data_IF_663981807588
#
_entry.id   IF_663981807588
#
_cell.length_a   1.000
_cell.length_b   1.000
_cell.length_c   1.000
_cell.angle_alpha   90.00
_cell.angle_beta   90.00
_cell.angle_gamma   90.00
#
_symmetry.space_group_name_H-M   'P 1'
#
loop_
_entity.id
_entity.type
_entity.pdbx_description
1 polymer ?
#
# COMPACT_ATOMS: atom_id res chain seq x y z
N UNK A 1 19.66 12.24 -4.31
CA UNK A 1 20.08 11.33 -5.00
C UNK A 1 18.12 10.23 -5.45
N UNK A 2 17.59 9.99 -6.72
CA UNK A 2 16.48 9.87 -6.82
C UNK A 2 16.43 8.32 -7.34
N UNK A 3 17.14 7.99 -6.88
CA UNK A 3 18.00 6.29 -7.43
C UNK A 3 17.99 5.27 -6.14
N UNK A 4 17.53 4.19 -6.22
CA UNK A 4 17.77 3.60 -4.67
C UNK A 4 19.64 3.28 -4.92
N UNK A 5 20.06 3.02 -3.47
CA UNK A 5 21.27 2.31 -2.95
C UNK A 5 21.47 1.17 -3.27
N UNK A 6 22.43 0.29 -4.23
CA UNK A 6 22.66 -0.99 -3.94
C UNK A 6 23.92 -1.55 -3.13
N UNK A 7 24.83 -0.97 -2.70
CA UNK A 7 26.21 -1.07 -2.59
C UNK A 7 26.77 0.14 -2.06
N UNK A 8 27.24 0.17 -1.27
CA UNK A 8 28.05 1.29 -0.03
C UNK A 8 29.30 0.59 0.20
N UNK A 9 30.43 0.96 -0.56
CA UNK A 9 32.21 0.82 -0.13
C UNK A 9 32.62 2.00 0.67
N UNK A 10 33.66 1.67 1.44
CA UNK A 10 34.72 2.62 1.93
C UNK A 10 35.98 2.39 1.14
N UNK A 11 37.03 3.46 1.03
CA UNK A 11 38.51 3.45 0.24
C UNK A 11 38.99 4.60 -0.10
N UNK A 12 39.80 4.45 -0.74
CA UNK A 12 40.49 6.05 -1.11
C UNK A 12 40.62 5.50 -2.73
N UNK A 13 39.09 6.03 -3.46
CA UNK A 13 39.27 5.92 -5.01
C UNK A 13 39.95 6.85 -6.00
N UNK A 14 39.39 8.29 -5.67
CA UNK A 14 39.77 9.52 -6.35
C UNK A 14 41.20 9.80 -5.71
N UNK A 15 41.51 9.91 -4.86
CA UNK A 15 42.74 10.66 -4.13
C UNK A 15 43.03 9.75 -3.00
N UNK A 16 44.46 9.51 -3.23
CA UNK A 16 44.83 8.47 -2.28
C UNK A 16 45.46 8.91 -1.00
N UNK A 17 45.03 10.16 -0.36
CA UNK A 17 45.29 10.43 0.97
C UNK A 17 43.70 11.08 1.30
N UNK A 18 42.69 10.50 0.77
CA UNK A 18 41.00 11.33 0.94
C UNK A 18 40.54 9.91 1.30
N UNK A 19 40.01 9.50 2.06
CA UNK A 19 38.68 8.66 2.13
C UNK A 19 37.50 8.80 1.91
N UNK A 20 37.12 7.86 0.98
CA UNK A 20 35.62 8.19 0.18
C UNK A 20 34.76 7.12 0.71
N UNK A 21 33.50 7.58 0.30
CA UNK A 21 32.63 6.59 0.51
C UNK A 21 31.84 6.67 -0.91
N UNK A 22 32.12 5.17 -1.53
CA UNK A 22 31.88 4.75 -2.85
C UNK A 22 29.67 4.07 -3.02
N UNK A 23 29.63 4.75 -3.66
CA UNK A 23 27.43 4.31 -3.47
C UNK A 23 27.36 4.07 -5.16
N UNK A 24 27.28 2.78 -5.23
CA UNK A 24 26.31 2.40 -5.82
C UNK A 24 25.29 2.26 -6.68
N UNK A 25 24.42 2.93 -7.37
CA UNK A 25 23.22 2.93 -7.66
C UNK A 25 22.56 1.76 -7.99
N UNK A 26 21.11 1.66 -8.31
CA UNK A 26 20.02 0.75 -9.41
C UNK A 26 20.84 0.88 -10.76
N UNK A 27 21.03 2.22 -11.52
CA UNK A 27 21.08 2.44 -12.67
C UNK A 27 22.66 1.96 -13.26
N UNK A 28 23.17 1.67 -12.05
CA UNK A 28 24.71 1.50 -12.36
C UNK A 28 25.63 2.15 -11.79
N UNK A 29 25.11 3.55 -11.73
CA UNK A 29 25.70 4.46 -11.54
C UNK A 29 26.58 5.20 -10.12
N UNK A 30 28.25 5.28 -9.88
CA UNK A 30 29.27 4.81 -9.32
C UNK A 30 29.29 6.22 -9.09
N UNK A 31 29.04 7.01 -7.56
CA UNK A 31 29.37 8.12 -6.98
C UNK A 31 29.96 7.93 -5.65
N UNK A 32 31.15 8.92 -5.95
CA UNK A 32 32.37 9.16 -5.08
C UNK A 32 31.73 10.27 -4.09
N UNK A 33 31.59 10.31 -2.69
CA UNK A 33 31.69 11.24 -1.63
C UNK A 33 33.27 11.47 -0.92
N UNK A 34 33.80 12.39 -1.29
CA UNK A 34 35.21 12.74 -1.06
C UNK A 34 35.09 13.52 0.17
N UNK A 35 35.98 13.46 1.36
CA UNK A 35 36.34 14.91 2.23
C UNK A 35 37.29 16.04 1.63
N UNK A 36 37.88 15.40 0.22
CA UNK A 36 38.74 16.96 -0.44
C UNK A 36 37.90 18.03 -0.68
N UNK A 37 38.33 19.03 -0.19
CA UNK A 37 37.77 20.63 -0.68
C UNK A 37 37.95 21.05 -1.96
N UNK A 38 36.97 20.42 -3.18
CA UNK A 38 37.33 20.88 -4.44
C UNK A 38 36.72 22.28 -4.59
N UNK A 39 38.42 22.85 -4.77
CA UNK A 39 38.31 24.41 -5.12
C UNK A 39 37.49 24.72 -6.26
N UNK A 40 36.68 25.64 -6.34
CA UNK A 40 36.02 25.98 -7.69
C UNK A 40 36.52 26.54 -8.97
N UNK A 41 37.70 26.93 -9.14
CA UNK A 41 38.30 27.14 -10.22
C UNK A 41 38.86 25.92 -10.86
N UNK A 42 39.24 24.88 -9.95
CA UNK A 42 39.75 23.43 -10.91
C UNK A 42 38.41 22.90 -11.55
N UNK A 43 37.36 23.42 -10.75
CA UNK A 43 36.18 22.54 -10.96
C UNK A 43 35.24 23.05 -12.29
N UNK A 44 35.97 24.52 -12.47
CA UNK A 44 35.76 25.51 -13.77
C UNK A 44 36.20 24.84 -14.82
N UNK A 45 37.28 24.64 -14.69
CA UNK A 45 37.98 24.22 -16.25
C UNK A 45 37.73 22.76 -16.63
N UNK A 46 37.73 21.98 -15.87
CA UNK A 46 37.26 20.10 -16.13
C UNK A 46 35.88 20.05 -16.25
N UNK A 47 35.31 20.68 -15.71
CA UNK A 47 33.80 20.98 -15.80
C UNK A 47 33.43 21.47 -17.62
N UNK A 48 34.20 22.50 -18.46
CA UNK A 48 34.03 23.20 -19.61
C UNK A 48 34.40 21.73 -20.33
N UNK A 49 35.61 21.52 -20.42
CA UNK A 49 35.97 20.48 -21.14
C UNK A 49 35.57 19.75 -21.36
N UNK A 50 34.76 18.38 -20.11
CA UNK A 50 33.77 17.05 -19.89
C UNK A 50 32.80 18.07 -20.69
N UNK A 51 32.15 18.84 -20.58
CA UNK A 51 30.94 19.43 -21.75
C UNK A 51 31.31 19.39 -23.09
N UNK A 52 32.50 20.20 -23.30
CA UNK A 52 32.66 19.93 -24.61
C UNK A 52 32.90 18.78 -25.44
N UNK A 53 33.17 18.04 -23.70
CA UNK A 53 33.49 16.35 -24.63
C UNK A 53 32.16 15.70 -24.84
N UNK A 54 31.27 16.51 -23.75
CA UNK A 54 30.05 15.16 -24.09
C UNK A 54 28.83 16.13 -24.80
N UNK A 55 29.26 16.96 -25.14
CA UNK A 55 28.48 17.33 -26.64
C UNK A 55 28.40 16.62 -27.76
N UNK A 56 29.89 16.53 -27.88
CA UNK A 56 30.69 15.74 -29.40
C UNK A 56 29.97 14.59 -29.46
N UNK A 57 30.03 13.84 -27.92
CA UNK A 57 29.45 12.62 -27.71
C UNK A 57 28.08 12.65 -28.05
N UNK A 58 27.34 13.25 -27.49
CA UNK A 58 25.51 13.25 -27.92
C UNK A 58 25.48 13.68 -29.24
N UNK A 59 26.12 14.96 -30.36
CA UNK A 59 25.82 15.16 -31.76
C UNK A 59 26.25 13.60 -32.18
N UNK A 60 27.13 13.18 -32.49
CA UNK A 60 27.78 11.31 -32.97
C UNK A 60 26.72 10.44 -32.43
N UNK A 61 26.30 10.80 -31.27
CA UNK A 61 25.07 9.61 -30.77
C UNK A 61 23.82 9.66 -31.26
N UNK A 62 23.62 10.92 -31.72
CA UNK A 62 22.04 11.20 -32.62
C UNK A 62 22.24 10.99 -33.89
N UNK A 63 23.35 11.13 -34.36
CA UNK A 63 23.45 11.35 -35.46
C UNK A 63 23.59 9.26 -36.12
N UNK A 64 23.91 8.40 -35.29
CA UNK A 64 23.64 7.34 -35.13
C UNK A 64 22.32 6.42 -34.73
N UNK A 65 22.12 7.18 -33.96
CA UNK A 65 20.38 6.97 -33.41
C UNK A 65 19.58 7.56 -34.75
N UNK A 66 19.30 8.29 -35.69
CA UNK A 66 19.26 9.06 -36.39
C UNK A 66 19.28 7.61 -37.64
N UNK A 67 20.41 7.62 -38.28
CA UNK A 67 20.79 6.17 -39.11
C UNK A 67 19.90 4.79 -38.50
N UNK A 68 20.03 4.92 -37.34
CA UNK A 68 19.47 3.38 -37.52
C UNK A 68 18.12 3.73 -37.29
N UNK A 69 17.26 4.56 -36.79
CA UNK A 69 15.76 4.76 -36.86
C UNK A 69 15.18 4.66 -38.25
N UNK A 70 15.84 5.31 -39.04
CA UNK A 70 15.42 5.20 -40.40
C UNK A 70 15.61 3.42 -41.07
N UNK A 71 16.91 3.05 -40.96
CA UNK A 71 16.96 2.05 -40.99
C UNK A 71 16.20 0.72 -40.23
N UNK A 72 15.47 0.63 -39.47
CA UNK A 72 14.55 0.20 -38.57
C UNK A 72 13.42 0.12 -39.26
N UNK A 73 13.08 1.26 -39.47
CA UNK A 73 11.46 1.48 -40.06
C UNK A 73 11.62 1.07 -41.36
N UNK A 74 13.06 0.91 -42.77
CA UNK A 74 12.48 0.62 -43.43
C UNK A 74 12.00 -0.85 -43.97
N UNK A 75 12.64 -1.21 -42.60
CA UNK A 75 13.33 -3.01 -42.47
C UNK A 75 11.41 -2.98 -42.04
N UNK A 76 10.92 -2.61 -41.45
CA UNK A 76 9.64 -2.79 -40.98
C UNK A 76 8.68 -2.44 -41.98
N UNK A 77 8.70 -1.70 -42.44
CA UNK A 77 8.10 -1.36 -43.86
C UNK A 77 7.79 -2.72 -44.71
N UNK A 78 9.65 -3.18 -45.22
CA UNK A 78 9.65 -4.02 -45.81
C UNK A 78 8.98 -5.83 -45.34
N UNK A 79 8.88 -5.69 -43.78
CA UNK A 79 7.89 -7.21 -43.81
C UNK A 79 6.90 -6.79 -43.60
N UNK A 80 5.64 -5.86 -43.48
CA UNK A 80 4.46 -5.67 -43.98
C UNK A 80 4.14 -5.81 -45.45
N UNK A 81 5.32 -5.81 -46.29
CA UNK A 81 5.08 -5.83 -47.52
C UNK A 81 5.68 -7.64 -48.30
N UNK A 82 5.79 -8.61 -47.22
CA UNK A 82 5.61 -9.75 -47.00
C UNK A 82 7.15 -10.90 -46.65
N UNK A 83 7.97 -10.18 -45.87
CA UNK A 83 9.07 -10.24 -45.59
C UNK A 83 8.99 -11.01 -44.27
N UNK A 84 9.74 -12.21 -43.29
CA UNK A 84 9.85 -13.00 -42.09
C UNK A 84 10.43 -11.89 -41.10
N UNK A 85 10.50 -10.84 -41.62
CA UNK A 85 11.55 -10.14 -40.01
C UNK A 85 10.22 -9.82 -38.90
N UNK A 86 10.27 -9.68 -37.66
CA UNK A 86 9.69 -9.80 -36.56
C UNK A 86 10.47 -9.07 -35.70
N UNK A 87 10.16 -7.45 -35.22
CA UNK A 87 11.00 -6.29 -34.57
C UNK A 87 11.05 -7.12 -33.06
N UNK A 88 12.40 -6.40 -32.85
CA UNK A 88 12.75 -7.34 -31.22
C UNK A 88 11.88 -6.46 -30.59
N UNK A 89 11.43 -6.54 -29.18
CA UNK A 89 11.06 -5.13 -28.14
C UNK A 89 12.38 -5.22 -27.07
N UNK A 90 12.94 -4.36 -26.69
CA UNK A 90 13.50 -3.94 -26.20
C UNK A 90 13.36 -4.42 -24.38
N UNK A 91 14.25 -5.51 -24.05
CA UNK A 91 13.80 -5.99 -22.59
C UNK A 91 14.05 -4.72 -21.76
N UNK A 92 13.54 -4.61 -20.85
CA UNK A 92 13.99 -3.71 -19.73
C UNK A 92 14.01 -4.15 -18.24
N UNK A 93 14.26 -4.01 -17.14
CA UNK A 93 14.37 -4.29 -15.72
C UNK A 93 13.19 -3.56 -14.92
N UNK A 94 12.44 -4.12 -14.32
CA UNK A 94 11.42 -3.20 -13.43
C UNK A 94 11.97 -3.83 -12.23
N UNK A 95 12.53 -3.28 -11.31
CA UNK A 95 12.27 -2.93 -9.54
C UNK A 95 11.43 -2.45 -9.14
N UNK A 96 10.50 -3.09 -9.04
CA UNK A 96 9.16 -3.23 -8.05
C UNK A 96 8.77 -3.61 -6.94
N UNK A 97 8.63 -2.92 -5.38
CA UNK A 97 8.08 -3.04 -4.59
C UNK A 97 6.59 -3.01 -4.08
N UNK A 98 5.63 -3.92 -3.63
CA UNK A 98 4.57 -3.70 -3.05
C UNK A 98 4.26 -4.08 -1.46
N UNK A 99 4.48 -3.36 -0.69
CA UNK A 99 4.33 -3.83 0.55
C UNK A 99 3.78 -3.17 1.38
N UNK A 100 3.00 -3.59 2.64
CA UNK A 100 2.19 -2.82 3.41
C UNK A 100 2.86 -2.19 4.22
N UNK A 101 2.39 -1.16 4.78
CA UNK A 101 3.28 0.04 5.79
C UNK A 101 2.32 -0.12 7.24
N UNK A 102 3.16 -0.36 8.12
CA UNK A 102 2.73 -1.01 9.62
C UNK A 102 1.97 0.45 9.98
N UNK A 103 2.73 1.34 10.18
CA UNK A 103 1.59 2.90 10.88
C UNK A 103 0.78 3.67 9.90
N UNK A 104 0.52 3.62 8.72
CA UNK A 104 -0.40 3.82 8.18
C UNK A 104 -1.86 3.19 7.51
N UNK A 105 -1.48 2.09 7.71
CA UNK A 105 -2.28 0.94 6.97
C UNK A 105 -2.34 1.32 5.21
N UNK A 106 -1.42 1.70 4.79
CA UNK A 106 -1.39 1.98 3.56
C UNK A 106 -0.77 0.72 2.73
N UNK A 107 -0.46 0.01 1.70
CA UNK A 107 0.36 -0.55 0.68
C UNK A 107 0.80 0.66 0.15
N UNK A 108 2.40 0.77 0.13
CA UNK A 108 3.31 1.07 -0.70
C UNK A 108 3.65 0.55 -2.39
N UNK A 109 3.54 1.15 -3.20
CA UNK A 109 4.06 0.45 -4.45
C UNK A 109 4.97 1.96 -5.16
N UNK A 110 6.18 0.69 -5.07
CA UNK A 110 7.48 1.50 -5.62
C UNK A 110 7.83 1.17 -6.80
N UNK A 111 8.06 2.06 -8.23
CA UNK A 111 8.71 1.17 -9.66
C UNK A 111 9.43 1.90 -9.59
N UNK A 112 10.95 1.33 -9.54
CA UNK A 112 12.31 1.69 -9.97
C UNK A 112 13.00 1.55 -11.81
N UNK A 113 13.13 2.32 -12.59
CA UNK A 113 13.63 2.05 -13.96
C UNK A 113 14.97 2.03 -14.11
N UNK A 114 15.44 1.77 -14.95
CA UNK A 114 17.14 1.98 -15.38
C UNK A 114 17.12 3.49 -15.83
N UNK A 115 15.74 3.63 -16.62
CA UNK A 115 15.75 4.82 -17.52
C UNK A 115 14.36 5.82 -17.03
N UNK A 116 14.58 7.10 -17.38
CA UNK A 116 13.40 7.41 -17.21
C UNK A 116 11.86 6.74 -17.11
N UNK A 117 10.78 7.02 -16.16
CA UNK A 117 9.70 6.66 -16.65
C UNK A 117 8.68 7.54 -17.33
N UNK A 118 8.34 7.05 -18.32
CA UNK A 118 7.34 7.97 -19.32
C UNK A 118 5.69 8.23 -18.62
N UNK A 119 5.53 6.91 -18.82
CA UNK A 119 4.45 6.59 -17.65
C UNK A 119 4.09 5.22 -16.99
N UNK A 120 3.25 5.81 -15.97
CA UNK A 120 2.66 4.36 -15.18
C UNK A 120 1.16 4.22 -15.22
N UNK A 121 0.39 3.08 -16.12
CA UNK A 121 -1.25 3.12 -15.55
C UNK A 121 -1.56 2.06 -14.52
N UNK A 122 -1.84 2.65 -14.23
CA UNK A 122 -2.38 1.38 -12.69
C UNK A 122 -3.86 1.01 -12.82
N UNK A 123 -4.56 -0.01 -13.11
CA UNK A 123 -5.43 -0.53 -13.48
C UNK A 123 -5.99 -2.18 -12.01
N UNK A 124 -7.27 -1.69 -11.59
CA UNK A 124 -7.75 -2.55 -10.42
C UNK A 124 -8.97 -3.06 -10.84
N UNK A 125 -9.05 -4.63 -10.37
CA UNK A 125 -10.36 -5.25 -10.60
C UNK A 125 -11.21 -5.05 -9.32
N UNK A 126 -10.70 -4.70 -7.97
CA UNK A 126 -11.15 -3.91 -6.65
C UNK A 126 -11.14 -2.74 -6.47
N UNK A 127 -11.98 -2.46 -5.97
CA UNK A 127 -12.18 -0.77 -5.00
C UNK A 127 -10.81 -0.64 -4.39
N UNK A 128 -9.84 0.36 -4.90
CA UNK A 128 -8.96 0.99 -3.77
C UNK A 128 -8.67 2.45 -4.08
N UNK A 129 -8.49 2.74 -3.30
CA UNK A 129 -7.67 4.47 -3.26
C UNK A 129 -6.61 4.86 -3.62
N UNK A 130 -5.94 5.69 -4.13
CA UNK A 130 -4.66 6.28 -4.18
C UNK A 130 -4.43 7.61 -3.67
N UNK A 131 -3.23 7.63 -3.03
CA UNK A 131 -2.99 8.79 -2.34
C UNK A 131 -1.61 8.74 -3.20
N UNK A 132 -1.58 10.25 -2.93
CA UNK A 132 -0.11 10.38 -3.90
C UNK A 132 0.90 10.99 -2.92
N UNK A 133 2.19 10.71 -3.16
CA UNK A 133 3.07 10.81 -2.01
C UNK A 133 3.96 12.33 -2.60
N UNK A 134 3.90 13.61 -1.44
CA UNK A 134 4.05 15.01 -1.78
C UNK A 134 5.54 15.00 -2.35
N UNK A 135 6.38 13.96 -2.60
CA UNK A 135 7.71 13.79 -3.31
C UNK A 135 7.15 13.66 -4.40
N UNK A 136 6.57 13.14 -5.36
CA UNK A 136 5.85 12.73 -6.12
C UNK A 136 6.21 13.66 -7.27
N UNK A 137 6.60 13.91 -8.84
CA UNK A 137 6.92 15.24 -9.76
C UNK A 137 5.95 14.39 -10.88
N UNK A 138 4.74 13.51 -10.66
CA UNK A 138 3.86 13.03 -11.45
C UNK A 138 3.04 13.18 -11.51
N UNK A 139 2.37 13.77 -12.35
CA UNK A 139 0.89 14.23 -12.84
C UNK A 139 0.20 12.71 -12.92
N UNK A 140 -1.23 12.79 -11.93
CA UNK A 140 -2.21 11.84 -12.03
C UNK A 140 -3.33 12.04 -12.76
N UNK A 141 -4.27 11.36 -13.33
CA UNK A 141 -4.99 11.29 -14.56
C UNK A 141 -5.95 10.26 -14.32
N UNK A 142 -7.12 10.75 -13.29
CA UNK A 142 -8.52 9.55 -13.02
C UNK A 142 -9.13 9.48 -14.22
N UNK A 143 -9.46 8.04 -14.69
CA UNK A 143 -10.26 8.04 -15.86
C UNK A 143 -11.63 7.30 -15.17
N UNK A 144 -12.83 7.84 -15.76
CA UNK A 144 -13.38 7.14 -15.02
C UNK A 144 -13.92 5.41 -14.99
N UNK A 145 -14.10 4.85 -14.07
CA UNK A 145 -14.07 3.46 -13.74
C UNK A 145 -15.06 2.84 -14.27
N UNK A 146 -14.82 1.73 -14.55
CA UNK A 146 -16.07 0.87 -15.46
C UNK A 146 -16.53 -0.26 -14.56
N UNK A 147 -17.12 -0.64 -13.97
CA UNK A 147 -17.60 -1.45 -13.04
C UNK A 147 -18.06 -2.97 -13.73
N UNK A 148 -18.69 -2.61 -14.51
CA UNK A 148 -19.16 -3.43 -15.90
C UNK A 148 -17.87 -4.55 -16.25
N UNK A 149 -16.73 -3.80 -16.16
CA UNK A 149 -15.65 -5.08 -17.13
C UNK A 149 -14.59 -5.10 -16.30
N UNK A 150 -15.18 -4.80 -14.94
CA UNK A 150 -13.91 -5.42 -13.56
C UNK A 150 -13.36 -4.53 -13.67
N UNK A 151 -13.16 -3.39 -14.09
CA UNK A 151 -12.43 -2.21 -13.48
C UNK A 151 -13.49 -0.77 -12.78
N UNK A 152 -12.69 -1.21 -11.38
CA UNK A 152 -12.49 -0.43 -10.25
C UNK A 152 -12.00 0.74 -10.69
N UNK A 153 -10.91 1.14 -10.97
CA UNK A 153 -9.76 1.83 -10.66
C UNK A 153 -8.98 2.03 -12.46
N UNK A 154 -9.17 3.15 -12.43
CA UNK A 154 -8.04 3.16 -13.80
C UNK A 154 -7.47 4.98 -13.50
N UNK A 155 -6.33 4.68 -13.63
CA UNK A 155 -5.16 6.36 -13.13
C UNK A 155 -3.63 5.57 -13.74
N UNK A 156 -3.64 7.11 -14.51
CA UNK A 156 -2.70 7.36 -15.16
C UNK A 156 -1.40 8.26 -14.55
N UNK A 157 -0.49 7.51 -14.16
CA UNK A 157 0.90 8.88 -13.79
C UNK A 157 1.75 8.99 -14.89
N UNK A 158 1.89 10.51 -14.81
CA UNK A 158 2.77 10.49 -16.24
C UNK A 158 3.96 11.21 -15.52
N UNK A 159 5.01 10.79 -15.44
CA UNK A 159 6.35 11.41 -15.04
C UNK A 159 7.21 12.57 -15.32
N UNK A 160 7.66 13.55 -14.64
CA UNK A 160 8.84 14.13 -15.75
C UNK A 160 10.21 13.82 -14.72
N UNK A 161 11.09 13.45 -15.77
CA UNK A 161 12.33 12.88 -15.70
C UNK A 161 12.57 11.81 -14.84
N UNK A 162 11.67 11.31 -13.70
CA UNK A 162 11.64 10.13 -12.52
C UNK A 162 12.17 8.79 -13.09
N UNK A 163 13.34 8.53 -12.90
CA UNK A 163 13.74 6.92 -12.76
C UNK A 163 12.40 6.26 -11.58
N UNK A 164 12.17 6.86 -10.65
CA UNK A 164 11.00 5.79 -9.86
C UNK A 164 9.93 6.94 -9.28
N UNK A 165 8.87 5.68 -9.43
CA UNK A 165 7.73 6.23 -8.76
C UNK A 165 7.25 5.46 -7.71
N UNK A 166 6.83 6.45 -6.73
CA UNK A 166 6.35 5.96 -5.33
C UNK A 166 4.81 6.26 -5.33
N UNK A 167 3.72 5.24 -4.97
CA UNK A 167 1.94 5.78 -4.61
C UNK A 167 1.87 4.98 -3.63
N UNK A 168 0.77 5.53 -2.92
CA UNK A 168 0.08 4.97 -1.51
C UNK A 168 -1.32 3.93 -2.54
N UNK A 169 -1.53 2.95 -2.08
CA UNK A 169 -2.62 2.35 -2.43
C UNK A 169 -3.46 1.73 -1.17
N UNK A 170 -4.67 2.04 -0.77
CA UNK A 170 -5.55 2.11 -0.16
C UNK A 170 -6.12 0.36 -0.25
N UNK A 171 -6.30 -0.97 0.56
CA UNK A 171 -7.43 -1.51 0.04
C UNK A 171 -8.33 -1.78 1.27
N UNK A 172 -9.34 -2.59 0.30
CA UNK A 172 -10.92 -2.75 1.43
C UNK A 172 -10.61 -4.51 2.16
N UNK A 173 -10.55 -4.53 3.38
CA UNK A 173 -10.38 -6.08 4.01
C UNK A 173 -11.62 -6.61 3.74
N UNK A 174 -11.54 -7.96 3.02
CA UNK A 174 -12.42 -8.95 2.72
C UNK A 174 -13.02 -9.09 1.51
N UNK A 175 -12.14 -7.69 0.42
CA UNK A 175 -12.08 -7.81 -1.03
C UNK A 175 -11.18 -8.42 -1.49
N UNK A 176 -10.55 -9.12 -2.40
CA UNK A 176 -9.72 -10.10 -3.01
C UNK A 176 -9.34 -9.34 -4.62
N UNK A 177 -8.37 -8.78 -4.90
CA UNK A 177 -8.35 -8.97 -6.47
C UNK A 177 -6.71 -8.71 -6.91
N UNK A 178 -6.88 -8.37 -8.02
CA UNK A 178 -4.92 -7.75 -9.12
C UNK A 178 -5.17 -6.29 -9.48
N UNK A 179 -4.22 -6.06 -8.47
CA UNK A 179 -3.86 -4.48 -9.56
C UNK A 179 -2.60 -4.83 -10.38
N UNK A 180 -2.60 -4.14 -11.76
CA UNK A 180 -2.65 -3.94 -12.39
C UNK A 180 -1.55 -2.79 -12.81
N UNK A 181 0.31 -3.17 -12.65
CA UNK A 181 0.72 -1.97 -13.48
C UNK A 181 1.38 -1.75 -14.62
N UNK A 182 0.99 -0.98 -15.71
CA UNK A 182 1.61 -0.79 -17.50
C UNK A 182 2.71 0.28 -17.10
N UNK A 183 4.30 0.01 -17.35
CA UNK A 183 4.93 0.45 -16.91
C UNK A 183 5.57 1.01 -18.45
N UNK A 184 5.64 2.28 -18.50
CA UNK A 184 6.18 2.61 -19.88
C UNK A 184 7.76 3.59 -19.92
N UNK A 185 8.78 3.32 -20.03
CA UNK A 185 9.91 3.71 -20.25
C UNK A 185 10.05 4.65 -21.23
N UNK A 186 10.82 6.24 -20.99
CA UNK A 186 11.22 6.71 -22.03
C UNK A 186 12.17 6.17 -23.18
N UNK A 187 12.12 5.04 -23.62
CA UNK A 187 13.04 4.52 -24.52
C UNK A 187 12.35 4.50 -25.90
N UNK A 188 12.75 3.93 -27.11
CA UNK A 188 12.75 3.88 -28.83
C UNK A 188 13.11 2.70 -28.93
N UNK A 189 12.57 1.72 -29.21
CA UNK A 189 10.67 1.89 -29.72
C UNK A 189 10.05 1.64 -28.10
N UNK A 190 8.88 2.44 -28.44
CA UNK A 190 8.22 2.62 -26.93
C UNK A 190 7.97 1.02 -26.99
N UNK A 191 8.07 0.55 -25.71
CA UNK A 191 7.32 -0.51 -25.22
C UNK A 191 6.87 -0.45 -23.42
N UNK A 192 6.29 -1.41 -23.51
CA UNK A 192 5.27 -1.52 -21.85
C UNK A 192 5.53 -2.91 -21.42
N UNK A 193 6.23 -2.90 -19.96
CA UNK A 193 5.91 -3.97 -19.35
C UNK A 193 4.83 -3.73 -18.43
N UNK A 194 3.99 -5.18 -17.90
CA UNK A 194 2.91 -5.45 -17.00
C UNK A 194 3.35 -6.11 -16.13
N UNK A 195 3.25 -5.42 -15.18
CA UNK A 195 3.59 -5.97 -13.48
C UNK A 195 1.91 -6.26 -12.68
N UNK A 196 1.93 -7.20 -12.36
CA UNK A 196 0.65 -7.54 -11.61
C UNK A 196 0.48 -7.87 -9.87
N UNK A 197 0.26 -7.43 -8.86
CA UNK A 197 0.34 -7.35 -7.78
C UNK A 197 -0.86 -7.59 -6.72
N UNK A 198 -0.80 -9.16 -5.95
CA UNK A 198 -2.20 -9.56 -5.60
C UNK A 198 -3.02 -8.77 -4.43
N UNK A 199 -4.00 -8.16 -4.66
CA UNK A 199 -4.12 -7.69 -3.42
C UNK A 199 -5.24 -9.12 -2.55
N UNK A 200 -4.81 -9.66 -1.51
CA UNK A 200 -5.17 -10.19 -0.13
C UNK A 200 -6.84 -9.98 0.43
N UNK A 201 -7.66 -10.90 0.23
CA UNK A 201 -8.79 -10.82 1.19
C UNK A 201 -8.58 -9.89 2.84
N UNK A 202 -7.57 -10.71 3.48
CA UNK A 202 -6.96 -9.97 4.40
C UNK A 202 -5.87 -9.69 4.31
N UNK A 203 -5.85 -8.47 3.54
CA UNK A 203 -4.85 -7.60 3.45
C UNK A 203 -3.99 -6.49 4.02
N UNK A 204 -4.36 -6.05 5.22
CA UNK A 204 -4.31 -5.35 5.94
C UNK A 204 -3.60 -6.26 7.39
N UNK A 205 -3.60 -7.56 7.11
CA UNK A 205 -3.02 -8.40 8.19
C UNK A 205 -1.05 -8.66 8.18
N UNK A 206 -0.20 -7.89 9.39
CA UNK A 206 1.14 -8.67 9.05
C UNK A 206 1.22 -9.16 9.81
N UNK A 207 2.44 -10.60 9.82
CA UNK A 207 2.69 -10.96 10.53
C UNK A 207 3.36 -10.64 11.41
N UNK A 208 3.40 -11.50 12.66
CA UNK A 208 3.82 -11.32 14.44
C UNK A 208 4.37 -12.75 14.74
N UNK A 209 5.38 -12.14 15.81
CA UNK A 209 5.62 -13.67 16.73
C UNK A 209 4.99 -13.86 17.77
N UNK A 210 4.43 -13.18 18.25
CA UNK A 210 3.35 -13.73 19.75
C UNK A 210 1.91 -13.78 19.29
N UNK A 211 1.12 -14.18 20.27
CA UNK A 211 -0.20 -13.89 19.98
C UNK A 211 -0.71 -13.88 21.37
N UNK A 212 -1.45 -13.46 21.76
CA UNK A 212 -2.13 -12.81 23.34
C UNK A 212 -3.54 -13.63 23.57
N UNK A 213 -2.85 -15.02 24.12
CA UNK A 213 -3.97 -15.88 24.89
C UNK A 213 -5.68 -15.21 25.55
N UNK A 214 -4.90 -13.74 26.04
CA UNK A 214 -5.91 -13.28 27.14
C UNK A 214 -7.35 -12.78 26.49
N UNK A 215 -7.25 -12.57 25.00
CA UNK A 215 -8.60 -11.91 24.25
C UNK A 215 -9.20 -12.67 24.36
N UNK A 216 -10.42 -12.09 23.62
CA UNK A 216 -11.89 -13.32 23.15
C UNK A 216 -11.82 -13.52 22.14
N UNK A 217 -11.50 -14.93 21.90
CA UNK A 217 -11.11 -15.03 20.45
C UNK A 217 -11.92 -15.96 20.00
N UNK A 218 -12.64 -16.06 18.76
CA UNK A 218 -13.42 -16.50 17.59
C UNK A 218 -12.60 -17.55 16.69
N UNK A 219 -12.83 -18.87 16.89
CA UNK A 219 -12.69 -19.59 15.90
C UNK A 219 -13.07 -20.50 15.24
N UNK A 220 -12.87 -20.39 13.72
CA UNK A 220 -13.17 -21.02 12.59
C UNK A 220 -12.00 -22.13 12.21
N UNK A 221 -12.67 -23.67 12.45
CA UNK A 221 -11.98 -24.69 12.01
C UNK A 221 -12.59 -25.43 10.77
N UNK A 222 -11.87 -25.72 10.10
CA UNK A 222 -11.66 -26.35 8.53
C UNK A 222 -11.57 -27.73 8.80
N UNK A 223 -12.50 -28.45 8.50
CA UNK A 223 -11.81 -29.98 8.83
C UNK A 223 -11.88 -31.03 7.49
N UNK A 224 -11.43 -31.63 6.69
CA UNK A 224 -11.59 -32.89 5.48
C UNK A 224 -10.28 -33.63 5.08
N UNK A 225 -10.66 -33.73 4.01
CA UNK A 225 -9.59 -34.59 2.95
C UNK A 225 -8.83 -34.05 2.03
N UNK A 226 -7.56 -32.89 3.25
CA UNK A 226 -6.75 -32.22 2.50
C UNK A 226 -5.87 -32.16 2.79
N UNK A 227 -4.54 -32.60 2.04
CA UNK A 227 -3.22 -32.38 1.82
C UNK A 227 -2.87 -30.65 2.78
N UNK A 228 -1.33 -31.05 3.29
CA UNK A 228 -0.67 -30.03 4.21
C UNK A 228 -0.46 -28.74 3.22
N UNK A 229 -0.07 -29.12 2.02
CA UNK A 229 0.02 -28.18 0.70
C UNK A 229 -1.48 -27.67 0.30
N UNK A 230 -2.35 -28.36 -0.35
CA UNK A 230 -3.20 -27.85 0.14
C UNK A 230 -4.15 -26.61 1.13
N UNK A 231 -3.65 -26.67 2.05
CA UNK A 231 -4.31 -25.97 3.29
C UNK A 231 -3.25 -24.76 3.06
N UNK A 232 -2.04 -24.97 2.98
CA UNK A 232 -0.99 -23.67 2.96
C UNK A 232 -1.25 -23.21 1.75
N UNK A 233 -1.63 -23.63 0.53
CA UNK A 233 -2.41 -22.75 -0.71
C UNK A 233 -3.31 -21.68 0.18
N UNK A 234 -4.56 -22.44 0.61
CA UNK A 234 -5.64 -21.55 1.48
C UNK A 234 -4.94 -20.28 2.31
N UNK A 235 -4.31 -20.76 3.11
CA UNK A 235 -3.67 -19.33 3.95
C UNK A 235 -2.42 -18.59 3.15
N UNK A 236 -1.84 -19.10 1.77
CA UNK A 236 -1.15 -18.00 1.12
C UNK A 236 -2.28 -17.08 -0.19
N UNK A 237 -3.22 -18.00 -0.02
CA UNK A 237 -4.66 -17.19 -0.46
C UNK A 237 -5.08 -16.12 -0.34
N UNK A 238 -5.39 -16.26 1.35
CA UNK A 238 -6.14 -15.37 2.43
C UNK A 238 -5.21 -14.04 3.09
N UNK A 239 -4.08 -14.67 3.12
CA UNK A 239 -3.03 -13.65 4.05
C UNK A 239 -2.09 -12.76 3.21
N UNK A 240 -1.26 -12.22 3.57
CA UNK A 240 0.08 -11.71 2.99
C UNK A 240 0.85 -12.14 3.76
N UNK A 241 2.63 -12.15 3.20
CA UNK A 241 3.73 -13.06 4.16
C UNK A 241 3.94 -14.03 4.39
N UNK A 242 2.82 -14.90 3.72
CA UNK A 242 2.94 -16.39 3.92
C UNK A 242 4.13 -16.93 2.91
N UNK A 243 5.09 -17.60 3.48
CA UNK A 243 6.46 -18.66 2.60
C UNK A 243 5.33 -19.23 1.25
N UNK A 244 6.10 -18.85 0.46
CA UNK A 244 5.72 -19.40 -1.23
C UNK A 244 5.69 -21.12 -0.89
N UNK A 245 6.59 -21.40 -0.19
CA UNK A 245 6.43 -22.90 -0.15
C UNK A 245 5.69 -23.37 1.40
N UNK A 246 5.43 -24.51 1.40
CA UNK A 246 4.69 -24.95 2.59
C UNK A 246 5.80 -25.53 3.77
N UNK A 247 5.79 -25.21 4.88
CA UNK A 247 6.99 -25.87 5.96
C UNK A 247 6.85 -27.35 6.00
N UNK A 248 8.59 -27.32 5.82
CA UNK A 248 8.70 -29.20 6.37
C UNK A 248 8.11 -30.17 7.15
N UNK A 249 7.86 -28.92 8.02
CA UNK A 249 6.95 -29.86 9.66
C UNK A 249 5.18 -30.14 8.99
N UNK A 250 5.00 -31.10 9.74
CA UNK A 250 3.63 -31.56 9.43
C UNK A 250 2.43 -31.01 9.95
N UNK A 251 2.61 -29.56 10.68
CA UNK A 251 1.75 -28.47 11.23
C UNK A 251 2.85 -27.44 11.28
N UNK A 252 2.12 -26.20 11.03
CA UNK A 252 2.72 -24.83 11.04
C UNK A 252 1.67 -24.11 11.74
N UNK A 253 2.73 -22.83 12.82
CA UNK A 253 1.89 -21.87 13.36
C UNK A 253 1.76 -20.50 12.66
N UNK A 254 0.85 -19.32 12.24
CA UNK A 254 1.50 -18.50 11.80
C UNK A 254 0.32 -17.36 12.59
N UNK A 255 0.82 -16.65 12.56
CA UNK A 255 0.30 -15.21 13.99
C UNK A 255 0.66 -13.83 13.11
N UNK A 256 -1.03 -13.30 13.13
CA UNK A 256 -0.89 -12.33 12.20
C UNK A 256 -1.54 -11.04 13.46
N UNK A 257 -1.34 -9.49 12.95
CA UNK A 257 -1.72 -8.61 13.51
C UNK A 257 -2.61 -7.69 12.32
N UNK A 258 -3.49 -7.15 12.78
CA UNK A 258 -4.27 -5.82 11.81
C UNK A 258 -3.58 -4.70 11.85
N UNK A 259 -2.57 -4.29 10.45
CA UNK A 259 -2.09 -2.53 11.05
C UNK A 259 -3.29 -1.86 11.13
N UNK A 260 -4.60 -1.63 10.75
CA UNK A 260 -5.65 -0.72 11.04
C UNK A 260 -5.85 -1.24 12.41
N UNK A 261 -6.47 -2.13 12.82
CA UNK A 261 -7.65 -2.11 14.15
C UNK A 261 -6.52 -2.47 15.25
N UNK A 262 -5.67 -3.35 15.27
CA UNK A 262 -4.24 -4.21 16.03
C UNK A 262 -5.09 -5.41 16.59
N UNK A 263 -6.11 -5.79 15.73
CA UNK A 263 -6.65 -7.30 16.00
C UNK A 263 -5.66 -8.20 15.79
N UNK A 264 -5.63 -9.53 16.44
CA UNK A 264 -4.86 -10.54 16.22
C UNK A 264 -5.60 -11.45 15.75
N UNK A 265 -4.63 -12.59 14.29
CA UNK A 265 -5.10 -13.71 14.09
C UNK A 265 -3.79 -14.78 14.03
N UNK A 266 -4.52 -16.14 14.67
CA UNK A 266 -3.58 -17.49 14.74
C UNK A 266 -4.32 -18.00 13.17
N UNK A 267 -3.20 -18.44 12.66
CA UNK A 267 -3.82 -19.69 11.69
C UNK A 267 -2.76 -21.15 11.86
N UNK A 268 -3.17 -21.61 12.10
CA UNK A 268 -3.06 -23.17 12.73
C UNK A 268 -3.25 -24.56 11.76
N UNK A 269 -2.26 -24.75 10.71
CA UNK A 269 -2.83 -25.39 10.06
C UNK A 269 -1.79 -26.95 10.02
N UNK A 270 -1.94 -27.86 9.48
CA UNK A 270 -1.75 -29.42 9.41
C UNK A 270 -2.72 -30.28 8.35
N UNK A 271 -1.98 -31.29 8.27
CA UNK A 271 -2.97 -32.10 7.29
C UNK A 271 -4.28 -32.51 7.53
N UNK A 272 -5.17 -31.84 7.14
CA UNK A 272 -6.72 -32.53 7.25
C UNK A 272 -7.41 -31.48 7.43
N UNK A 273 -6.61 -30.56 8.52
CA UNK A 273 -7.24 -29.30 9.19
C UNK A 273 -6.53 -28.02 9.31
N UNK A 274 -7.36 -26.74 9.38
CA UNK A 274 -7.05 -25.41 9.34
C UNK A 274 -7.86 -24.76 10.61
N UNK A 275 -6.94 -24.12 10.83
CA UNK A 275 -7.92 -23.62 12.39
C UNK A 275 -7.75 -21.77 12.61
N UNK A 276 -8.32 -20.88 12.55
CA UNK A 276 -8.02 -19.67 12.21
C UNK A 276 -8.71 -18.96 14.10
N UNK A 277 -8.31 -18.20 14.54
CA UNK A 277 -8.54 -17.94 16.21
C UNK A 277 -8.01 -16.11 15.77
N UNK A 278 -9.33 -15.78 16.24
CA UNK A 278 -9.07 -14.23 15.92
C UNK A 278 -10.03 -13.83 17.28
N UNK A 279 -9.51 -12.21 17.21
CA UNK A 279 -10.26 -11.51 18.11
C UNK A 279 -11.32 -10.52 17.49
N UNK A 280 -11.11 -10.62 16.03
CA UNK A 280 -12.29 -10.31 15.41
C UNK A 280 -12.48 -11.09 14.68
N UNK A 281 -13.93 -10.43 14.57
CA UNK A 281 -15.15 -11.74 14.04
C UNK A 281 -15.73 -11.76 12.42
N UNK A 282 -15.49 -10.45 12.27
CA UNK A 282 -15.42 -9.89 10.77
C UNK A 282 -14.22 -10.52 10.03
N UNK A 283 -13.20 -10.52 10.56
CA UNK A 283 -12.15 -11.55 9.88
C UNK A 283 -12.24 -12.98 10.36
N UNK A 284 -13.15 -13.54 10.24
CA UNK A 284 -13.52 -14.82 10.76
C UNK A 284 -14.64 -15.15 9.60
N UNK A 285 -15.13 -13.99 8.95
CA UNK A 285 -16.82 -14.02 8.62
C UNK A 285 -16.14 -14.03 7.00
N UNK A 286 -15.13 -13.19 6.82
CA UNK A 286 -14.28 -13.11 5.73
C UNK A 286 -13.43 -14.54 5.55
N UNK A 287 -12.87 -14.89 6.52
CA UNK A 287 -12.38 -16.35 6.08
C UNK A 287 -12.84 -17.85 5.54
N UNK A 288 -14.25 -17.20 6.50
CA UNK A 288 -14.77 -18.12 5.55
C UNK A 288 -15.50 -18.42 4.66
N UNK A 289 -15.94 -17.22 4.01
CA UNK A 289 -16.87 -16.80 2.62
C UNK A 289 -15.59 -17.12 1.69
N UNK A 290 -14.38 -16.64 1.56
CA UNK A 290 -13.49 -16.88 0.78
C UNK A 290 -12.64 -18.39 0.60
N UNK A 291 -13.24 -19.29 1.93
CA UNK A 291 -12.28 -20.51 2.01
C UNK A 291 -13.80 -21.45 1.61
N UNK A 292 -14.91 -20.64 2.05
CA UNK A 292 -15.98 -21.61 1.15
C UNK A 292 -16.14 -21.83 0.23
N UNK A 293 -16.01 -20.14 -0.62
CA UNK A 293 -15.96 -20.09 -2.81
C UNK A 293 -14.47 -21.25 -3.13
N UNK A 294 -13.28 -21.39 -2.61
CA UNK A 294 -12.41 -21.91 -2.84
C UNK A 294 -12.75 -23.20 -3.05
N UNK A 295 -13.01 -23.95 -1.87
CA UNK A 295 -13.35 -25.34 -1.59
C UNK A 295 -14.71 -25.93 -2.68
N UNK A 296 -15.48 -25.02 -2.68
CA UNK A 296 -16.45 -25.07 -3.98
C UNK A 296 -15.72 -25.09 -5.68
N UNK A 297 -14.94 -24.39 -5.94
CA UNK A 297 -14.32 -23.89 -6.97
C UNK A 297 -13.04 -25.27 -7.13
N UNK A 298 -12.87 -25.67 -6.42
CA UNK A 298 -11.49 -26.94 -6.23
C UNK A 298 -12.24 -28.35 -6.03
N UNK A 299 -13.52 -28.35 -5.74
CA UNK A 299 -14.25 -29.37 -5.43
C UNK A 299 -13.78 -30.37 -4.24
N UNK A 300 -13.46 -29.54 -3.14
CA UNK A 300 -12.79 -29.90 -2.36
C UNK A 300 -13.61 -30.20 -0.92
N UNK A 301 -14.08 -31.60 -1.14
CA UNK A 301 -15.07 -31.89 0.24
C UNK A 301 -14.81 -31.36 1.82
N UNK A 302 -15.09 -30.11 2.47
CA UNK A 302 -14.24 -29.98 3.43
C UNK A 302 -15.88 -29.41 4.59
N UNK A 303 -15.65 -29.74 6.15
CA UNK A 303 -16.63 -29.33 7.07
C UNK A 303 -16.01 -28.04 7.46
N UNK A 304 -16.77 -26.59 7.52
CA UNK A 304 -16.62 -25.86 8.14
C UNK A 304 -17.02 -25.48 9.74
N UNK A 305 -17.03 -25.21 10.40
CA UNK A 305 -17.67 -25.16 12.10
C UNK A 305 -17.27 -23.77 12.56
N UNK A 306 -17.55 -22.98 13.27
CA UNK A 306 -17.18 -21.79 13.63
C UNK A 306 -17.99 -21.76 15.37
N UNK A 307 -16.75 -21.10 16.21
CA UNK A 307 -17.03 -20.81 17.74
C UNK A 307 -16.87 -19.65 18.23
N UNK A 308 -17.68 -18.43 18.28
CA UNK A 308 -17.86 -17.19 18.23
C UNK A 308 -17.85 -16.74 19.78
N UNK A 309 -17.46 -16.06 20.51
CA UNK A 309 -17.31 -15.38 21.67
C UNK A 309 -17.96 -13.62 21.72
N UNK A 310 -19.17 -13.52 22.34
CA UNK A 310 -19.82 -12.31 21.88
C UNK A 310 -18.75 -11.34 22.29
N UNK A 311 -17.97 -11.35 23.32
CA UNK A 311 -16.85 -10.53 24.45
C UNK A 311 -16.05 -10.17 22.98
N UNK A 312 -15.80 -10.68 21.99
CA UNK A 312 -15.13 -10.05 20.93
C UNK A 312 -15.51 -8.80 20.91
N UNK A 313 -17.12 -8.60 20.15
CA UNK A 313 -18.07 -7.44 19.62
C UNK A 313 -17.24 -6.55 20.30
N UNK A 314 -17.72 -6.67 22.16
CA UNK A 314 -17.32 -5.91 23.37
C UNK A 314 -15.98 -4.95 23.15
N UNK A 315 -15.10 -6.06 22.73
CA UNK A 315 -13.43 -5.92 22.84
C UNK A 315 -13.22 -4.67 21.36
N UNK A 316 -13.78 -5.21 20.50
CA UNK A 316 -13.65 -4.59 19.45
C UNK A 316 -14.30 -3.33 18.84
N UNK A 317 -15.43 -3.47 19.91
CA UNK A 317 -15.52 -1.84 20.29
C UNK A 317 -14.91 -1.06 20.73
N UNK A 318 -14.53 -1.25 21.86
CA UNK A 318 -13.61 -0.74 23.12
C UNK A 318 -12.06 -0.18 22.01
N UNK A 319 -11.69 -0.86 21.33
CA UNK A 319 -10.80 -0.72 20.53
C UNK A 319 -10.73 0.58 19.16
N UNK A 320 -12.17 0.59 18.74
CA UNK A 320 -12.80 1.43 17.70
C UNK A 320 -12.90 2.89 18.32
N UNK A 321 -13.68 2.63 19.70
CA UNK A 321 -13.96 3.92 19.79
C UNK A 321 -13.25 5.22 20.24
N UNK A 322 -11.72 4.90 21.22
CA UNK A 322 -10.60 5.79 21.52
C UNK A 322 -10.47 6.20 20.18
N UNK A 323 -10.45 5.52 19.34
CA UNK A 323 -10.10 6.21 17.67
C UNK A 323 -11.19 7.12 17.21
N UNK A 324 -12.21 6.54 16.82
CA UNK A 324 -13.24 7.54 16.73
C UNK A 324 -13.48 8.93 17.12
N UNK A 325 -13.77 8.70 18.79
CA UNK A 325 -13.64 9.75 19.36
C UNK A 325 -12.34 10.72 19.32
N UNK A 326 -10.83 10.55 19.02
CA UNK A 326 -10.20 11.44 18.49
C UNK A 326 -10.18 11.77 17.17
N UNK A 327 -10.65 10.84 16.05
CA UNK A 327 -11.21 11.94 15.13
C UNK A 327 -12.45 13.13 15.09
N UNK A 328 -13.07 12.66 16.11
CA UNK A 328 -13.90 13.90 16.46
C UNK A 328 -13.52 14.96 16.86
N UNK A 329 -13.00 15.04 17.87
CA UNK A 329 -12.40 15.78 18.49
C UNK A 329 -11.41 16.21 17.80
N UNK A 330 -10.71 15.78 17.05
CA UNK A 330 -9.60 16.36 15.87
C UNK A 330 -10.43 17.62 15.02
N UNK A 331 -11.47 17.20 14.29
CA UNK A 331 -12.39 18.32 13.63
C UNK A 331 -13.10 19.12 14.84
N UNK A 332 -13.35 19.39 16.09
CA UNK A 332 -13.81 20.17 16.66
C UNK A 332 -12.61 21.09 17.00
N UNK A 333 -11.58 20.69 17.45
CA UNK A 333 -10.15 20.90 18.01
C UNK A 333 -10.01 22.27 16.67
N UNK A 334 -10.04 21.14 15.14
CA UNK A 334 -9.75 22.30 14.20
C UNK A 334 -10.39 23.73 13.49
N UNK A 335 -11.89 23.57 14.07
CA UNK A 335 -12.60 24.85 14.19
C UNK A 335 -12.57 25.89 15.11
N UNK A 336 -11.56 25.64 15.74
CA UNK A 336 -11.25 26.76 17.15
C UNK A 336 -9.66 27.37 16.51
N UNK A 337 -9.68 26.58 15.49
CA UNK A 337 -7.74 27.27 15.19
C UNK A 337 -7.90 28.30 14.67
N UNK A 338 -8.96 28.81 13.77
CA UNK A 338 -9.12 30.11 12.78
C UNK A 338 -9.40 31.40 14.12
N UNK A 339 -10.24 31.10 14.98
CA UNK A 339 -10.69 31.80 16.14
C UNK A 339 -9.39 32.13 16.98
N UNK A 340 -8.69 31.08 17.36
CA UNK A 340 -7.10 31.52 18.52
C UNK A 340 -6.51 31.93 17.38
N UNK A 341 -6.10 31.88 16.15
CA UNK A 341 -5.16 32.43 15.18
C UNK A 341 -5.43 33.98 15.23
N UNK A 342 -6.85 34.52 15.36
CA UNK A 342 -6.94 35.99 15.73
C UNK A 342 -6.54 36.70 16.67
N UNK A 343 -6.82 35.93 17.71
CA UNK A 343 -6.97 36.01 19.15
C UNK A 343 -5.11 36.48 19.02
N UNK A 344 -4.12 35.77 18.79
CA UNK A 344 -3.18 35.51 18.77
C UNK A 344 -2.31 36.55 18.13
N UNK A 345 -3.13 36.97 16.90
CA UNK A 345 -2.40 38.36 16.17
C UNK A 345 -2.65 39.64 16.70
N UNK A 346 -4.04 39.53 17.63
CA UNK A 346 -4.60 41.29 18.18
C UNK A 346 -3.93 41.00 19.66
N UNK A 347 -3.73 39.79 20.66
CA UNK A 347 -3.25 39.88 22.15
C UNK A 347 -1.67 40.33 21.99
N UNK A 348 -0.79 41.28 22.79
CA UNK A 348 0.13 41.53 22.88
C UNK A 348 1.08 39.76 23.83
N UNK A 349 0.22 39.35 24.51
CA UNK A 349 0.66 38.31 25.78
C UNK A 349 -0.64 37.12 25.62
N UNK A 350 -0.78 36.23 24.40
CA UNK A 350 -1.63 35.43 24.63
C UNK A 350 -1.63 33.94 25.08
N UNK A 351 -0.08 34.10 25.48
CA UNK A 351 0.02 32.75 26.43
C UNK A 351 -0.43 32.99 27.65
N UNK A 352 -0.80 34.22 28.59
CA UNK A 352 -1.36 34.70 29.63
C UNK A 352 -2.89 34.48 29.76
N UNK A 353 -3.90 34.49 28.40
CA UNK A 353 -5.28 34.72 28.64
C UNK A 353 -6.04 33.50 27.95
N UNK A 354 -4.86 32.90 27.17
CA UNK A 354 -5.21 31.16 26.74
C UNK A 354 -5.12 30.13 27.88
N UNK A 355 -6.05 29.23 27.82
CA UNK A 355 -5.93 27.65 28.39
C UNK A 355 -5.03 27.06 27.59
N UNK A 356 -4.26 26.40 28.66
CA UNK A 356 -3.18 25.13 27.98
C UNK A 356 -3.57 24.88 26.85
N UNK A 357 -4.85 24.11 26.61
CA UNK A 357 -5.55 23.27 25.64
C UNK A 357 -5.42 24.20 24.58
N UNK A 358 -6.40 25.09 24.27
CA UNK A 358 -6.01 26.53 23.12
C UNK A 358 -4.73 26.72 22.76
N UNK A 359 -3.47 26.62 23.74
CA UNK A 359 -2.09 26.82 23.44
C UNK A 359 -1.15 25.43 22.76
N UNK A 360 -2.15 24.50 23.12
CA UNK A 360 -1.69 23.12 22.29
C UNK A 360 -2.27 22.97 20.73
N UNK A 361 -3.85 23.57 20.78
CA UNK A 361 -4.13 23.59 19.80
C UNK A 361 -3.43 24.70 18.45
N UNK A 362 -3.21 25.77 19.04
CA UNK A 362 -2.47 26.61 18.34
C UNK A 362 -0.71 26.25 17.66
N UNK A 363 -0.19 25.43 19.04
CA UNK A 363 1.36 25.07 18.35
C UNK A 363 1.10 24.38 17.57
N UNK A 364 -0.17 22.91 17.28
CA UNK A 364 0.11 22.33 16.90
C UNK A 364 -1.28 22.76 15.44
N UNK A 365 -1.29 23.47 15.18
CA UNK A 365 -2.66 24.25 14.13
C UNK A 365 -2.22 23.54 13.00
N UNK A 366 -0.65 23.87 12.43
CA UNK A 366 -0.52 23.38 10.70
C UNK A 366 -0.81 21.59 10.59
N UNK A 367 -0.22 21.30 11.77
CA UNK A 367 -0.19 19.51 11.56
C UNK A 367 -1.90 19.19 11.61
N UNK A 368 -2.74 19.20 12.79
CA UNK A 368 -4.03 19.66 12.86
C UNK A 368 -4.98 19.28 11.70
N UNK A 369 -4.37 20.43 10.94
CA UNK A 369 -5.01 20.85 9.70
C UNK A 369 -4.51 20.08 8.47
N UNK A 370 -3.83 19.84 8.17
CA UNK A 370 -3.07 18.54 7.11
C UNK A 370 -3.45 17.52 7.55
N UNK A 371 -3.89 16.73 8.76
CA UNK A 371 -4.55 15.48 9.75
C UNK A 371 -5.94 15.52 9.37
N UNK A 372 -6.42 16.67 9.34
CA UNK A 372 -7.92 16.68 9.03
C UNK A 372 -8.68 16.87 7.53
N UNK A 373 -7.54 17.04 6.80
CA UNK A 373 -7.79 16.36 4.93
C UNK A 373 -7.76 14.70 5.13
N UNK A 374 -7.28 14.21 6.01
CA UNK A 374 -7.16 12.52 5.42
C UNK A 374 -8.53 12.25 6.17
N UNK A 375 -9.32 13.06 7.35
CA UNK A 375 -10.27 12.63 8.77
C UNK A 375 -11.43 12.10 7.84
N UNK A 376 -12.02 12.38 6.97
CA UNK A 376 -13.30 12.04 6.48
C UNK A 376 -13.08 10.86 5.77
N UNK A 377 -12.05 10.30 5.44
CA UNK A 377 -12.21 8.82 4.60
C UNK A 377 -11.22 7.95 5.83
N UNK A 378 -11.20 8.29 7.23
CA UNK A 378 -10.61 7.32 8.48
C UNK A 378 -12.15 7.39 9.04
N UNK A 379 -13.01 8.19 9.16
CA UNK A 379 -14.27 8.20 9.42
C UNK A 379 -15.47 6.78 8.96
N UNK A 380 -15.17 7.41 7.98
CA UNK A 380 -15.70 6.74 6.73
C UNK A 380 -15.52 5.25 6.96
N UNK A 381 -14.40 5.09 7.18
CA UNK A 381 -13.61 3.42 7.63
C UNK A 381 -14.18 2.72 9.07
N UNK A 382 -14.20 3.66 10.01
CA UNK A 382 -14.36 3.08 10.96
C UNK A 382 -15.84 3.18 10.82
N UNK A 383 -16.55 3.66 10.04
CA UNK A 383 -18.47 3.68 10.47
C UNK A 383 -18.45 2.24 9.60
N UNK A 384 -17.62 2.28 8.71
CA UNK A 384 -17.81 0.94 7.57
C UNK A 384 -17.09 -0.57 8.49
N UNK A 385 -16.33 -0.57 9.32
CA UNK A 385 -15.80 -1.68 10.32
C UNK A 385 -16.94 -1.97 11.28
N UNK A 386 -17.58 -0.86 11.83
CA UNK A 386 -18.52 -0.62 12.77
C UNK A 386 -19.69 -2.00 12.36
N UNK A 387 -20.10 -0.92 10.90
CA UNK A 387 -21.25 -1.53 9.95
C UNK A 387 -20.88 -3.22 9.23
N UNK A 388 -19.77 -3.36 9.26
CA UNK A 388 -19.21 -4.97 8.67
C UNK A 388 -19.71 -5.79 10.29
N UNK A 389 -18.77 -5.43 11.16
CA UNK A 389 -19.32 -6.13 12.35
C UNK A 389 -20.73 -6.55 12.81
N UNK A 390 -21.65 -5.03 12.42
CA UNK A 390 -22.86 -5.83 12.91
C UNK A 390 -23.48 -7.00 11.84
N UNK A 391 -23.07 -6.56 10.31
CA UNK A 391 -23.45 -7.44 9.60
C UNK A 391 -23.35 -8.92 9.63
N UNK A 392 -22.21 -8.97 10.21
CA UNK A 392 -21.34 -10.78 10.02
C UNK A 392 -21.86 -11.33 11.06
N UNK A 393 -22.19 -10.38 12.36
CA UNK A 393 -22.76 -11.06 13.64
C UNK A 393 -24.03 -11.48 13.41
N UNK A 394 -25.35 -10.61 12.43
CA UNK A 394 -26.80 -11.23 12.47
C UNK A 394 -26.22 -12.24 11.39
N UNK A 395 -25.39 -12.01 10.35
CA UNK A 395 -25.13 -13.44 9.34
C UNK A 395 -24.55 -14.73 10.43
N UNK A 396 -24.08 -14.35 11.14
CA UNK A 396 -23.42 -15.52 11.96
C UNK A 396 -24.70 -16.03 12.65
N UNK A 397 -25.85 -15.70 13.20
CA UNK A 397 -26.75 -15.92 14.12
C UNK A 397 -28.30 -15.97 13.22
N UNK A 398 -27.99 -16.22 11.36
CA UNK A 398 -28.95 -16.43 11.21
C UNK A 398 -29.88 -14.99 10.74
N UNK A 399 -29.50 -14.13 10.96
CA UNK A 399 -30.82 -12.63 10.63
C UNK A 399 -30.07 -12.06 9.85
N UNK A 400 -30.85 -11.17 9.36
CA UNK A 400 -31.01 -9.78 8.50
C UNK A 400 -30.33 -8.61 8.90
N UNK A 401 -29.32 -7.82 9.23
CA UNK A 401 -29.17 -6.52 9.62
C UNK A 401 -29.38 -5.40 8.89
N UNK A 402 -29.44 -5.74 7.75
CA UNK A 402 -29.13 -4.18 7.01
C UNK A 402 -30.66 -3.34 7.47
N UNK A 403 -31.69 -3.64 7.97
CA UNK A 403 -32.49 -2.85 8.72
C UNK A 403 -31.93 -1.77 9.77
N UNK A 404 -31.17 -2.36 10.60
CA UNK A 404 -30.51 -1.87 11.87
C UNK A 404 -28.91 -0.90 11.40
N UNK A 405 -28.84 -0.77 9.95
CA UNK A 405 -27.31 -0.33 9.94
C UNK A 405 -27.90 1.38 9.67
N UNK A 406 -28.87 1.76 9.33
CA UNK A 406 -29.48 3.60 9.14
C UNK A 406 -29.40 3.72 10.75
N UNK A 407 -29.87 3.33 11.51
CA UNK A 407 -29.85 3.00 13.22
C UNK A 407 -28.87 3.49 14.09
N UNK A 408 -27.71 2.37 13.27
CA UNK A 408 -26.16 2.27 13.53
C UNK A 408 -25.72 3.40 13.26
N UNK A 409 -25.68 4.23 11.74
CA UNK A 409 -25.35 5.14 11.37
C UNK A 409 -25.69 6.46 12.22
N UNK A 410 -26.55 6.76 12.95
CA UNK A 410 -27.16 8.28 13.44
C UNK A 410 -26.71 8.06 14.58
N UNK A 411 -26.31 6.58 15.32
CA UNK A 411 -25.45 5.90 17.11
C UNK A 411 -24.21 6.84 16.87
N UNK A 412 -23.24 6.08 15.68
CA UNK A 412 -21.96 6.63 15.49
C UNK A 412 -21.74 8.14 15.24
N UNK A 413 -22.68 8.98 15.16
CA UNK A 413 -22.75 10.37 14.91
C UNK A 413 -22.93 11.46 16.39
N UNK A 414 -23.66 10.25 16.75
CA UNK A 414 -23.43 11.14 18.25
C UNK A 414 -22.30 10.20 19.61
N UNK A 415 -21.59 8.93 19.00
CA UNK A 415 -20.32 8.70 19.70
C UNK A 415 -20.69 8.38 21.21
N UNK A 416 -22.19 8.25 21.89
CA UNK A 416 -21.90 7.38 23.10
C UNK A 416 -21.94 5.93 22.93
N UNK A 417 -20.50 5.32 23.86
CA UNK A 417 -20.00 4.10 23.33
C UNK A 417 -21.33 3.39 24.12
N UNK A 418 -22.06 3.71 25.26
CA UNK A 418 -22.66 2.87 26.62
C UNK A 418 -24.11 3.02 25.06
N UNK A 419 -24.35 3.49 24.91
CA UNK A 419 -25.91 3.56 23.78
C UNK A 419 -25.40 2.85 22.25
N UNK A 420 -23.72 2.13 22.05
CA UNK A 420 -23.41 1.62 20.81
C UNK A 420 -23.31 0.27 21.36
N UNK A 421 -22.87 0.17 22.88
CA UNK A 421 -23.21 -1.57 23.27
C UNK A 421 -24.28 -1.78 23.57
N UNK A 422 -24.87 -1.08 24.10
CA UNK A 422 -26.42 -1.73 24.47
C UNK A 422 -27.29 -1.63 23.03
N UNK A 423 -26.88 -1.10 22.27
CA UNK A 423 -27.53 -1.66 20.17
C UNK A 423 -26.85 -2.90 19.89
N UNK A 424 -25.96 -2.81 20.19
CA UNK A 424 -25.20 -4.68 20.13
C UNK A 424 -25.56 -5.58 21.19
N UNK A 425 -26.24 -5.14 21.95
CA UNK A 425 -26.66 -6.38 23.16
C UNK A 425 -28.08 -6.41 22.78
N UNK A 426 -29.02 -5.34 21.65
CA UNK A 426 -30.27 -6.15 21.45
C UNK A 426 -30.70 -6.18 19.85
#
# INVERSE_FOLDING_TARGET
>A
MGESVTGVGGGSVGSAHHEEVVVCTFSGRVIGLTREPLTQQTLSQEVKEKLESLRKEVESLEVKVGVAKEQYQETVAAAQSGSDAVSALPAFQVNDKFSLNQDEAWYTLSIELQSPIDMVVLQSDVPVDLQEVDKSSAVVSHSPPDPENGNFLLATFRCHDATRLEVKVRSIEGQQGTLQAFITPRLEPKTCCLRHYSIKPLSLHQRMHSFDESRPCNTLRVSGQFSLGQAHSWVALCLPDVPARPPVEDSAALFFKSTFIHTQLAVLYRKGEVVFRSDNMSTVSVLREVLSKETALKKVAVKITHELDEASVEHMLRIIHPRLEAQIMLAKNVQLVEGLQEIEIHEQNPSSCLSPQCQYILENATAMQEELKQQPAMIERLYALVTDLLIDRASFKGENAQSKVAQLMELLDNCDFDSLISFFHS
#
